data_IF_703527707478
#
_entry.id   IF_703527707478
#
_cell.length_a   1.000
_cell.length_b   1.000
_cell.length_c   1.000
_cell.angle_alpha   90.00
_cell.angle_beta   90.00
_cell.angle_gamma   90.00
#
_symmetry.space_group_name_H-M   'P 1'
#
loop_
_entity.id
_entity.type
_entity.pdbx_description
1 polymer ?
#
# COMPACT_ATOMS: atom_id res chain seq x y z
N UNK A 1 1.77 -16.42 -7.40
CA UNK A 1 3.14 -16.24 -6.71
C UNK A 1 3.08 -15.65 -5.79
N UNK A 2 4.21 -15.72 -4.96
CA UNK A 2 4.57 -15.51 -3.45
C UNK A 2 4.57 -13.60 -3.63
N UNK A 3 4.34 -13.25 -2.43
CA UNK A 3 5.01 -11.76 -2.36
C UNK A 3 5.74 -11.69 -0.97
N UNK A 4 7.11 -10.86 -1.01
CA UNK A 4 7.79 -10.81 0.16
C UNK A 4 7.88 -9.02 0.31
N UNK A 5 8.42 -8.76 1.56
CA UNK A 5 8.95 -7.14 1.70
C UNK A 5 10.31 -7.83 1.70
N UNK A 6 10.88 -6.41 1.05
CA UNK A 6 12.43 -6.29 0.98
C UNK A 6 12.82 -4.68 1.56
N UNK A 7 13.84 -4.76 2.98
CA UNK A 7 14.04 -4.03 3.17
C UNK A 7 15.70 -3.71 3.22
N UNK A 8 16.28 -2.16 3.12
CA UNK A 8 17.88 -2.20 3.03
C UNK A 8 17.98 -1.44 4.02
N UNK A 9 18.50 -1.67 5.41
CA UNK A 9 19.16 -0.86 6.25
C UNK A 9 19.45 -0.27 6.11
N UNK A 10 20.32 1.17 6.99
CA UNK A 10 21.03 2.35 6.90
C UNK A 10 22.73 1.54 6.69
N UNK A 11 23.05 0.13 7.18
CA UNK A 11 24.14 -0.11 7.35
C UNK A 11 24.34 -0.93 5.64
N UNK A 12 23.56 -1.38 4.88
CA UNK A 12 23.76 -1.46 3.17
C UNK A 12 23.20 -3.23 3.32
N UNK A 13 22.84 -3.60 5.21
CA UNK A 13 22.38 -5.01 4.42
C UNK A 13 21.05 -5.14 4.26
N UNK A 14 20.38 -5.99 3.46
CA UNK A 14 19.07 -6.67 2.96
C UNK A 14 18.58 -7.45 3.34
N UNK A 15 17.46 -6.97 4.22
CA UNK A 15 16.85 -7.80 5.03
C UNK A 15 15.54 -8.23 4.21
N UNK A 16 15.01 -9.45 3.72
CA UNK A 16 13.74 -10.49 3.39
C UNK A 16 12.66 -10.84 4.53
N UNK A 17 11.56 -9.90 3.99
CA UNK A 17 10.57 -10.97 5.51
C UNK A 17 9.38 -11.54 4.38
N UNK A 18 8.70 -12.51 4.88
CA UNK A 18 7.31 -13.54 4.01
C UNK A 18 6.52 -12.56 4.62
N UNK A 19 6.04 -11.60 3.92
CA UNK A 19 5.07 -10.83 4.13
C UNK A 19 4.14 -9.98 2.81
N UNK A 20 2.98 -9.64 2.46
CA UNK A 20 2.49 -9.50 1.39
C UNK A 20 2.17 -7.51 1.83
N UNK A 21 2.40 -7.14 2.71
CA UNK A 21 2.05 -5.71 3.28
C UNK A 21 3.02 -4.73 4.34
N UNK A 22 3.43 -3.59 3.82
CA UNK A 22 4.14 -2.95 4.76
C UNK A 22 3.76 -1.72 4.58
N UNK A 23 4.13 -0.46 5.58
CA UNK A 23 3.78 0.53 5.74
C UNK A 23 5.34 1.72 5.98
N UNK A 24 4.88 2.60 6.66
CA UNK A 24 6.34 3.62 6.17
C UNK A 24 7.32 3.40 7.81
N UNK A 25 7.34 2.39 8.17
CA UNK A 25 8.23 1.75 9.01
C UNK A 25 9.04 0.69 8.66
N UNK A 26 10.70 0.39 9.19
CA UNK A 26 11.45 -0.74 9.04
C UNK A 26 10.38 -2.06 10.06
N UNK A 27 10.21 -2.93 9.16
CA UNK A 27 10.30 -4.56 9.67
C UNK A 27 11.32 -4.73 11.39
N UNK A 28 12.02 -4.44 10.51
CA UNK A 28 13.75 -5.41 11.68
C UNK A 28 13.49 -4.00 12.58
N UNK A 29 13.97 -4.46 13.28
CA UNK A 29 13.59 -3.89 14.98
C UNK A 29 15.10 -3.34 14.98
N UNK A 30 14.66 -2.18 16.02
CA UNK A 30 16.03 -1.57 16.13
C UNK A 30 17.24 -0.70 15.32
N UNK A 31 16.78 -0.57 14.12
CA UNK A 31 17.05 0.32 13.39
C UNK A 31 17.24 1.70 13.69
N UNK A 32 18.81 2.13 13.91
CA UNK A 32 19.06 3.80 14.36
C UNK A 32 18.16 4.66 13.58
N UNK A 33 17.33 5.62 14.41
CA UNK A 33 16.92 6.88 13.44
C UNK A 33 15.99 6.26 12.92
N UNK A 34 15.40 5.95 12.95
CA UNK A 34 14.24 4.89 11.84
C UNK A 34 13.36 5.81 12.37
N UNK A 35 12.00 6.63 11.34
CA UNK A 35 10.83 6.80 11.93
C UNK A 35 10.22 5.90 12.00
N UNK A 36 9.00 6.20 13.35
CA UNK A 36 7.89 5.19 13.39
C UNK A 36 6.87 5.46 13.24
N UNK A 37 6.49 5.84 11.88
CA UNK A 37 5.26 5.87 11.28
C UNK A 37 4.30 5.10 10.52
N UNK A 38 3.04 5.46 10.11
CA UNK A 38 1.95 4.02 9.81
C UNK A 38 1.78 2.70 10.56
N UNK A 39 2.01 2.74 11.67
CA UNK A 39 2.08 1.63 12.31
C UNK A 39 0.33 1.13 12.73
N UNK A 40 -0.38 2.42 12.78
CA UNK A 40 -1.75 2.35 13.21
C UNK A 40 -2.28 1.79 12.32
N UNK A 41 -1.99 2.19 10.99
CA UNK A 41 -2.01 1.82 9.64
C UNK A 41 -1.35 0.60 9.23
N UNK A 42 -0.56 0.16 9.33
CA UNK A 42 -0.10 -1.11 9.66
C UNK A 42 -0.59 -2.13 9.82
N UNK A 43 -1.25 -1.89 11.38
CA UNK A 43 -2.32 -2.94 12.35
C UNK A 43 -3.46 -2.81 11.74
N UNK A 44 -4.05 -2.14 10.78
CA UNK A 44 -5.31 -2.18 10.41
C UNK A 44 -5.19 -2.97 9.00
N UNK A 45 -4.59 -2.78 8.15
CA UNK A 45 -3.91 -3.81 7.70
C UNK A 45 -3.90 -5.44 7.58
N UNK A 46 -3.16 -5.57 8.63
CA UNK A 46 -2.49 -6.54 9.33
C UNK A 46 -4.15 -7.44 9.59
N UNK A 47 -5.31 -6.45 10.39
CA UNK A 47 -6.45 -7.24 10.64
C UNK A 47 -7.44 -7.20 9.44
N UNK A 48 -7.18 -6.57 8.80
CA UNK A 48 -8.36 -6.58 7.47
C UNK A 48 -7.99 -7.90 7.25
N UNK A 49 -6.58 -8.38 6.20
CA UNK A 49 -6.01 -9.24 6.40
C UNK A 49 -6.31 -10.74 6.31
N UNK A 50 -6.23 -10.44 7.72
CA UNK A 50 -6.74 -11.88 8.36
C UNK A 50 -7.95 -12.09 8.66
N UNK A 51 -9.03 -11.39 8.94
CA UNK A 51 -10.75 -10.97 8.65
C UNK A 51 -10.98 -11.79 7.36
N UNK A 52 -10.50 -10.88 6.38
CA UNK A 52 -10.72 -11.39 5.02
C UNK A 52 -9.79 -12.92 4.73
N UNK A 53 -9.42 -13.33 5.43
CA UNK A 53 -8.16 -14.39 5.12
C UNK A 53 -7.74 -14.08 3.75
N UNK A 54 -6.82 -13.23 3.84
CA UNK A 54 -5.77 -12.74 2.20
C UNK A 54 -6.69 -12.71 1.13
N UNK A 55 -8.21 -12.56 0.97
CA UNK A 55 -8.70 -12.52 -0.51
C UNK A 55 -9.45 -11.26 -0.12
N UNK A 56 -9.22 -9.98 -1.22
CA UNK A 56 -10.18 -8.85 -1.39
C UNK A 56 -10.90 -8.66 -2.41
N UNK A 57 -11.39 -8.27 -2.56
CA UNK A 57 -11.87 -7.70 -4.37
C UNK A 57 -11.29 -6.18 -4.70
N UNK A 58 -10.97 -5.86 -6.06
CA UNK A 58 -11.03 -4.50 -5.98
C UNK A 58 -11.45 -2.96 -5.63
N UNK A 59 -12.66 -3.41 -5.07
CA UNK A 59 -13.35 -2.53 -4.28
C UNK A 59 -13.25 -2.35 -2.74
N UNK A 60 -12.86 -3.32 -2.34
CA UNK A 60 -12.61 -3.60 -0.90
C UNK A 60 -11.12 -3.07 -0.35
N UNK A 61 -10.19 -3.30 -1.62
CA UNK A 61 -8.91 -3.22 -1.03
C UNK A 61 -8.92 -1.46 -1.63
N UNK A 62 -9.60 -1.29 -2.65
CA UNK A 62 -9.97 0.49 -2.80
C UNK A 62 -10.50 1.04 -1.46
N UNK A 63 -11.21 0.71 -0.91
CA UNK A 63 -11.87 1.16 0.47
C UNK A 63 -11.10 0.69 1.83
N UNK A 64 -10.00 0.27 1.47
CA UNK A 64 -8.94 -0.36 2.77
C UNK A 64 -7.81 1.27 2.34
N UNK A 65 -7.44 1.43 1.46
CA UNK A 65 -6.97 2.24 0.52
C UNK A 65 -7.52 4.13 1.20
N UNK A 66 -8.37 4.03 0.70
CA UNK A 66 -9.43 5.12 1.16
C UNK A 66 -9.24 5.37 2.82
N UNK A 67 -9.26 4.09 3.70
CA UNK A 67 -8.96 4.49 5.31
C UNK A 67 -8.00 4.96 5.76
N UNK A 68 -6.86 4.39 5.13
CA UNK A 68 -5.11 4.29 5.54
C UNK A 68 -4.82 5.38 4.36
N UNK A 69 -5.34 6.04 3.71
CA UNK A 69 -4.60 7.22 2.87
C UNK A 69 -4.67 8.09 4.20
N UNK A 70 -3.40 9.21 3.93
CA UNK A 70 -3.45 10.16 4.70
C UNK A 70 -4.19 11.49 4.25
N UNK A 71 -4.61 11.89 5.41
CA UNK A 71 -5.59 13.43 4.83
C UNK A 71 -4.48 14.12 5.17
N UNK A 72 -4.64 15.74 4.34
CA UNK A 72 -4.12 17.08 4.89
C UNK A 72 -4.82 16.96 6.19
N UNK A 73 -3.70 17.52 7.00
CA UNK A 73 -3.74 17.48 8.15
C UNK A 73 -3.07 19.55 8.88
N UNK A 74 -3.14 19.96 9.53
CA UNK A 74 -1.99 20.93 10.33
C UNK A 74 -0.73 20.41 10.31
N UNK A 75 -0.33 19.29 10.59
CA UNK A 75 1.14 18.78 11.43
C UNK A 75 1.35 18.03 9.90
N UNK A 76 0.55 17.49 9.31
CA UNK A 76 0.90 16.99 7.81
C UNK A 76 1.00 18.04 6.72
N UNK A 77 1.82 17.93 6.06
CA UNK A 77 2.40 19.01 4.84
C UNK A 77 1.73 18.78 3.54
N UNK A 78 1.93 17.11 3.82
CA UNK A 78 1.26 16.30 2.35
C UNK A 78 0.11 15.94 3.06
N UNK A 79 -0.80 15.31 1.98
CA UNK A 79 -1.63 14.07 1.80
C UNK A 79 -1.29 13.05 0.59
N UNK A 80 -1.99 11.67 0.72
CA UNK A 80 -1.95 10.89 0.09
C UNK A 80 -2.55 11.46 -1.65
N UNK A 81 -1.78 11.88 -2.40
CA UNK A 81 -1.99 12.08 -3.78
C UNK A 81 -2.88 11.34 -4.60
N UNK A 82 -2.57 9.80 -4.82
CA UNK A 82 -3.04 8.97 -5.32
C UNK A 82 -2.98 7.27 -4.70
N UNK A 83 -3.98 6.96 -5.12
CA UNK A 83 -3.78 5.61 -4.32
C UNK A 83 -4.39 4.56 -5.26
N UNK A 84 -3.81 3.33 -5.88
CA UNK A 84 -3.94 2.39 -7.37
C UNK A 84 -3.98 1.08 -6.83
N UNK A 85 -5.00 0.52 -7.26
CA UNK A 85 -5.42 -0.81 -7.19
C UNK A 85 -5.40 -1.46 -8.80
N UNK A 86 -4.62 -2.54 -8.96
CA UNK A 86 -4.13 -3.44 -9.79
C UNK A 86 -4.87 -4.89 -10.10
N UNK A 87 -5.45 -4.73 -10.77
CA UNK A 87 -5.92 -6.32 -11.19
C UNK A 87 -4.88 -7.45 -12.07
N UNK A 88 -4.04 -8.07 -11.70
CA UNK A 88 -3.01 -8.93 -12.65
C UNK A 88 -3.68 -9.44 -13.63
N UNK A 89 -4.54 -10.46 -13.20
CA UNK A 89 -5.22 -11.24 -13.81
C UNK A 89 -6.36 -10.43 -15.02
N UNK A 90 -6.77 -9.76 -14.79
CA UNK A 90 -7.49 -8.41 -16.19
C UNK A 90 -7.05 -7.50 -16.45
N UNK A 91 -5.78 -7.63 -16.26
CA UNK A 91 -4.80 -6.60 -16.74
C UNK A 91 -5.19 -5.24 -16.56
N UNK A 92 -6.00 -5.03 -15.51
CA UNK A 92 -6.86 -3.36 -15.22
C UNK A 92 -6.33 -2.80 -14.02
N UNK A 93 -6.65 -1.56 -14.05
CA UNK A 93 -6.33 -0.82 -12.46
C UNK A 93 -7.16 0.15 -12.36
N UNK A 94 -7.28 0.58 -11.60
CA UNK A 94 -8.32 1.73 -10.47
C UNK A 94 -7.26 2.95 -10.24
N UNK A 95 -7.33 3.73 -10.28
CA UNK A 95 -7.12 4.88 -9.47
C UNK A 95 -8.04 5.98 -9.02
N UNK A 96 -7.75 6.24 -7.90
CA UNK A 96 -8.58 7.03 -6.85
C UNK A 96 -7.45 8.69 -6.91
N UNK A 97 -7.40 9.73 -7.11
CA UNK A 97 -6.50 10.94 -6.81
C UNK A 97 -6.95 11.46 -6.24
N UNK A 98 -5.66 12.51 -5.44
CA UNK A 98 -6.42 13.18 -4.21
C UNK A 98 -7.25 13.33 -3.21
N UNK A 99 -7.62 11.69 -2.73
CA UNK A 99 -8.48 11.04 -2.13
C UNK A 99 -9.91 11.19 -2.49
N UNK A 100 -10.02 11.23 -3.83
CA UNK A 100 -11.60 11.22 -4.37
C UNK A 100 -11.92 10.14 -4.83
N UNK A 101 -12.13 9.28 -3.80
CA UNK A 101 -12.67 7.95 -3.91
C UNK A 101 -13.82 7.54 -3.75
N UNK A 102 -14.48 8.68 -4.28
CA UNK A 102 -16.22 8.30 -5.15
C UNK A 102 -16.36 8.37 -6.54
N UNK A 103 -15.36 8.85 -7.07
CA UNK A 103 -14.39 9.06 -8.62
C UNK A 103 -13.08 8.64 -8.97
N UNK A 104 -13.50 7.50 -9.02
CA UNK A 104 -12.14 6.67 -9.47
C UNK A 104 -12.06 6.07 -11.19
N UNK A 105 -11.01 6.68 -11.74
CA UNK A 105 -10.96 6.11 -13.18
C UNK A 105 -10.61 4.96 -13.30
N UNK A 106 -10.90 3.72 -14.01
CA UNK A 106 -10.22 2.99 -14.52
C UNK A 106 -9.17 2.67 -15.82
N UNK A 107 -8.52 1.72 -16.07
CA UNK A 107 -7.22 1.56 -17.26
C UNK A 107 -7.18 0.24 -17.38
N UNK A 108 -7.11 0.38 -18.09
CA UNK A 108 -6.09 -1.26 -19.04
C UNK A 108 -4.66 -1.08 -19.08
N UNK A 109 -4.34 -2.21 -18.69
CA UNK A 109 -2.31 -2.47 -18.86
C UNK A 109 -1.97 -3.00 -20.08
N UNK A 110 -3.12 -3.08 -21.04
CA UNK A 110 -3.14 -4.04 -22.53
C UNK A 110 -2.48 -2.79 -23.35
N UNK A 111 -2.80 -1.93 -23.50
CA UNK A 111 -2.48 -0.95 -24.35
C UNK A 111 -0.81 -0.06 -23.49
N UNK A 112 -0.50 -0.56 -22.62
CA UNK A 112 0.59 -0.24 -21.94
C UNK A 112 1.91 -0.83 -22.17
N UNK A 113 1.65 -1.99 -22.60
CA UNK A 113 2.47 -3.04 -23.06
C UNK A 113 2.94 -3.69 -24.66
N UNK A 114 2.74 -2.71 -25.11
CA UNK A 114 2.58 -3.20 -26.12
C UNK A 114 4.21 -2.38 -26.55
N UNK A 115 5.05 -3.25 -27.60
CA UNK A 115 6.28 -3.13 -28.09
C UNK A 115 6.39 -1.83 -28.67
#
# INVERSE_FOLDING_TARGET
GKAVVLEYLPNGQRMVYDQNYVTNFYLTENVPYAPVRGKDRYDLIEQTLIFKKGVMSEAEVMALLAVIGQPETEEATSMTQWSVVYNLTDLTGRVAVVREYDNVFRFSLDGMIQP
#
